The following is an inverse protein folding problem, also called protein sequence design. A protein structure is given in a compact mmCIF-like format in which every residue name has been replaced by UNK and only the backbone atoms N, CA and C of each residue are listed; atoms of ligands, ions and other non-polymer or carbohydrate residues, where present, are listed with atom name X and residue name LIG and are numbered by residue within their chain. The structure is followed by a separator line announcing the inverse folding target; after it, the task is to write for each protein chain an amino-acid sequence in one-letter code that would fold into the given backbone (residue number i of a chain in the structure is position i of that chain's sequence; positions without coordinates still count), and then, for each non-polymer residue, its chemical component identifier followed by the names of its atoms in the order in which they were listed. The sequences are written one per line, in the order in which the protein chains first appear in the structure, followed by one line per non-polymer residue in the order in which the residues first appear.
data_IF_980831586252
#
_entry.id   IF_980831586252
#
_cell.length_a   1.000
_cell.length_b   1.000
_cell.length_c   1.000
_cell.angle_alpha   90.00
_cell.angle_beta   90.00
_cell.angle_gamma   90.00
#
_symmetry.space_group_name_H-M   'P 1'
#
loop_
_entity.id
_entity.type
_entity.pdbx_description
1 polymer ?
#
# COMPACT_ATOMS: atom_id res chain seq x y z
N UNK A 1 7.94 -21.11 -11.09
CA UNK A 1 6.58 -20.67 -11.39
C UNK A 1 6.33 -19.61 -9.70
N UNK A 2 6.97 -18.28 -9.43
CA UNK A 2 6.90 -17.39 -8.96
C UNK A 2 5.74 -17.12 -8.01
N UNK A 3 5.29 -17.52 -6.94
CA UNK A 3 4.01 -16.53 -6.66
C UNK A 3 4.51 -15.21 -6.69
N UNK A 4 3.70 -14.43 -6.69
CA UNK A 4 3.58 -12.82 -7.05
C UNK A 4 2.93 -12.26 -6.12
N UNK A 5 3.54 -11.63 -4.83
CA UNK A 5 2.81 -11.13 -3.34
C UNK A 5 2.55 -9.74 -3.42
N UNK A 6 1.24 -9.24 -3.21
CA UNK A 6 1.12 -7.91 -3.13
C UNK A 6 1.82 -8.18 -1.48
N UNK A 7 2.06 -6.18 -1.22
CA UNK A 7 2.05 -6.58 0.13
C UNK A 7 1.00 -5.11 1.02
N UNK A 8 0.64 -5.11 2.21
CA UNK A 8 -0.37 -4.38 2.47
C UNK A 8 0.09 -3.56 3.53
N UNK A 9 -0.21 -2.15 3.68
CA UNK A 9 0.25 -1.16 4.84
C UNK A 9 -1.13 -0.83 5.32
N UNK A 10 -1.38 -1.85 6.38
CA UNK A 10 -2.48 -1.59 7.45
C UNK A 10 -2.48 -0.35 7.99
N UNK A 11 -3.65 1.10 8.37
CA UNK A 11 -3.89 1.13 9.50
C UNK A 11 -5.40 0.99 10.08
N UNK A 12 -5.28 0.71 11.37
CA UNK A 12 -5.96 -0.03 11.84
C UNK A 12 -7.62 0.33 11.08
N UNK A 13 -8.36 0.21 10.27
CA UNK A 13 -9.55 0.67 9.40
C UNK A 13 -10.74 -0.46 9.48
N UNK A 14 -11.82 -0.46 10.10
CA UNK A 14 -12.74 -0.98 10.06
C UNK A 14 -13.21 -1.77 8.88
N UNK A 15 -13.29 -1.23 7.69
CA UNK A 15 -13.76 -1.55 6.45
C UNK A 15 -12.05 -2.52 5.91
N UNK A 16 -11.17 -2.42 6.46
CA UNK A 16 -10.33 -2.51 5.99
C UNK A 16 -9.85 -4.00 6.75
N UNK A 17 -9.93 -4.61 7.97
CA UNK A 17 -10.18 -5.76 8.66
C UNK A 17 -11.51 -6.98 7.85
N UNK A 18 -12.45 -6.21 7.17
CA UNK A 18 -13.29 -7.27 6.07
C UNK A 18 -12.50 -7.95 5.25
N UNK A 19 -11.56 -7.03 4.24
CA UNK A 19 -10.79 -8.40 3.77
C UNK A 19 -9.98 -8.75 4.36
N UNK A 20 -10.04 -10.39 3.71
CA UNK A 20 -8.79 -11.17 4.03
C UNK A 20 -7.27 -10.63 3.81
N UNK A 21 -6.60 -9.64 4.36
CA UNK A 21 -5.62 -9.20 2.92
C UNK A 21 -4.44 -9.92 3.48
N UNK A 22 -3.99 -10.47 4.57
CA UNK A 22 -3.50 -11.72 4.77
C UNK A 22 -3.28 -12.99 3.71
N UNK A 23 -3.99 -12.96 3.05
CA UNK A 23 -4.60 -14.16 2.03
C UNK A 23 -4.05 -13.59 0.75
N UNK A 24 -3.77 -11.99 0.26
CA UNK A 24 -2.83 -11.34 -0.65
C UNK A 24 -1.39 -10.67 -0.31
N UNK A 25 -1.31 -10.99 1.15
CA UNK A 25 0.13 -10.81 0.94
C UNK A 25 0.72 -10.10 2.53
N UNK A 26 1.76 -10.44 2.88
CA UNK A 26 2.52 -9.67 4.29
C UNK A 26 1.70 -7.88 4.44
N UNK A 27 1.25 -8.19 5.70
CA UNK A 27 0.85 -6.74 6.09
C UNK A 27 1.67 -6.20 7.02
N UNK A 28 2.00 -4.85 6.92
CA UNK A 28 3.29 -4.56 7.78
C UNK A 28 1.96 -2.87 8.22
N UNK A 29 2.52 -2.30 9.69
CA UNK A 29 2.03 -1.19 9.65
C UNK A 29 2.67 0.13 10.02
N UNK A 30 3.82 -0.19 10.13
CA UNK A 30 5.14 1.04 10.04
C UNK A 30 5.68 0.62 8.78
N UNK A 31 6.78 2.20 8.19
CA UNK A 31 6.80 2.15 7.36
C UNK A 31 8.56 1.29 7.16
N UNK A 32 9.22 1.41 8.69
CA UNK A 32 10.28 0.87 8.52
C UNK A 32 10.35 -0.32 8.09
N UNK A 33 8.94 -1.75 8.63
CA UNK A 33 8.84 -2.71 8.44
C UNK A 33 8.53 -3.02 6.45
N UNK A 34 7.70 -1.56 6.24
CA UNK A 34 7.93 -2.07 4.73
C UNK A 34 9.42 -1.65 4.38
N UNK A 35 10.20 -0.68 4.68
CA UNK A 35 11.67 -0.65 3.97
C UNK A 35 12.25 -1.78 4.16
N UNK A 36 12.31 -2.80 5.26
CA UNK A 36 12.63 -3.94 5.35
C UNK A 36 12.25 -4.93 4.20
N UNK A 37 10.86 -5.07 4.14
CA UNK A 37 9.96 -6.12 3.37
C UNK A 37 10.60 -5.74 1.80
N UNK A 38 10.56 -4.42 1.53
CA UNK A 38 11.11 -4.03 0.12
C UNK A 38 12.69 -4.72 -0.02
N UNK A 39 13.43 -4.30 0.78
CA UNK A 39 14.85 -4.68 0.56
C UNK A 39 14.78 -6.62 0.64
N UNK A 40 14.36 -7.40 1.08
CA UNK A 40 14.51 -8.91 0.80
C UNK A 40 13.38 -9.46 -0.07
N UNK A 41 12.73 -8.60 -0.44
CA UNK A 41 11.49 -9.14 -1.73
C UNK A 41 10.98 -8.04 -2.57
N UNK A 42 10.70 -8.83 -3.87
CA UNK A 42 10.14 -7.67 -4.46
C UNK A 42 8.53 -7.86 -4.54
N UNK A 43 8.04 -6.31 -4.45
CA UNK A 43 6.84 -6.50 -4.44
C UNK A 43 5.98 -5.66 -5.85
N UNK A 44 4.96 -6.47 -5.93
CA UNK A 44 4.54 -5.82 -7.97
C UNK A 44 3.51 -4.89 -7.10
N UNK A 45 3.10 -5.13 -5.85
CA UNK A 45 1.57 -4.23 -5.74
C UNK A 45 1.73 -3.86 -3.94
N UNK A 46 1.30 -2.54 -3.47
CA UNK A 46 1.41 -2.26 -2.62
C UNK A 46 -0.09 -0.83 -2.35
N UNK A 47 -0.62 -1.84 -1.16
CA UNK A 47 -1.85 -1.23 -0.60
C UNK A 47 -1.78 -0.69 0.21
N UNK A 48 -2.55 0.89 0.21
CA UNK A 48 -2.53 2.03 1.33
C UNK A 48 -3.52 2.00 2.04
N UNK A 49 -3.51 2.36 3.10
CA UNK A 49 -4.57 3.01 3.86
C UNK A 49 -4.85 3.68 3.94
N UNK A 50 -6.00 4.39 3.39
CA UNK A 50 -6.57 5.98 2.92
C UNK A 50 -6.26 7.10 4.35
N UNK A 51 -6.26 6.59 5.05
CA UNK A 51 -6.01 7.07 6.64
C UNK A 51 -4.66 7.34 6.81
N UNK A 52 -3.54 6.97 6.43
CA UNK A 52 -2.22 6.81 6.27
C UNK A 52 -1.78 8.77 5.80
N UNK A 53 -1.26 9.26 7.01
CA UNK A 53 -0.76 10.51 6.11
C UNK A 53 1.02 10.33 6.49
N UNK A 54 1.53 9.21 6.55
CA UNK A 54 3.01 9.17 6.07
C UNK A 54 3.85 8.50 5.23
N UNK A 55 2.50 8.29 4.23
CA UNK A 55 3.05 7.71 2.86
C UNK A 55 3.03 8.94 2.16
N UNK A 56 4.25 9.40 1.66
CA UNK A 56 4.15 10.76 1.09
C UNK A 56 5.23 10.28 -0.79
N UNK A 57 4.97 11.29 -1.34
CA UNK A 57 5.42 11.00 -2.59
C UNK A 57 7.23 10.74 -2.96
N UNK A 58 7.90 11.30 -1.94
CA UNK A 58 9.61 10.98 -1.34
C UNK A 58 9.42 9.29 -0.51
N UNK A 59 8.32 8.79 -0.32
CA UNK A 59 8.72 7.56 0.66
C UNK A 59 7.95 6.70 -0.73
N UNK A 60 6.97 6.63 -1.92
CA UNK A 60 6.75 6.21 -2.75
C UNK A 60 8.18 6.09 -4.24
N UNK A 61 8.81 7.20 -3.91
CA UNK A 61 9.78 6.95 -5.32
C UNK A 61 11.31 6.33 -4.26
N UNK A 62 11.32 6.30 -3.18
CA UNK A 62 12.04 5.18 -2.53
C UNK A 62 11.90 4.14 -2.62
N UNK A 63 10.96 3.32 -1.91
CA UNK A 63 10.26 2.02 -2.66
C UNK A 63 10.36 1.59 -3.98
N UNK A 64 10.09 2.44 -4.78
CA UNK A 64 9.68 1.97 -6.74
C UNK A 64 11.61 2.05 -6.76
N UNK A 65 12.16 2.69 -6.08
CA UNK A 65 14.09 2.79 -6.54
C UNK A 65 14.58 1.31 -6.27
N UNK A 66 14.13 0.82 -5.30
CA UNK A 66 14.51 -0.62 -4.61
C UNK A 66 13.52 -2.03 -5.33
N UNK A 67 12.49 -1.46 -5.62
CA UNK A 67 11.51 -2.63 -6.29
C UNK A 67 11.30 -2.38 -7.55
N UNK A 68 11.27 -1.65 -8.13
CA UNK A 68 11.47 -1.20 -9.70
C UNK A 68 9.83 -0.71 -10.15
N UNK A 69 9.17 -1.34 -10.67
CA UNK A 69 7.81 -1.25 -11.57
C UNK A 69 6.49 -1.77 -10.55
N UNK A 70 6.88 -1.54 -8.79
CA UNK A 70 5.94 -1.70 -7.97
C UNK A 70 4.93 -0.54 -8.16
N UNK A 71 3.51 -0.94 -8.00
CA UNK A 71 2.15 -0.49 -8.44
C UNK A 71 1.86 0.55 -6.92
N UNK A 72 1.18 1.19 -6.60
CA UNK A 72 0.62 2.13 -5.07
C UNK A 72 -0.77 2.66 -5.48
N UNK A 73 -1.10 1.83 -4.86
CA UNK A 73 -2.68 1.89 -4.97
C UNK A 73 -3.46 2.19 -3.29
N UNK A 74 -4.59 3.23 -3.53
CA UNK A 74 -4.86 3.57 -2.16
C UNK A 74 -6.53 3.36 -1.89
N UNK A 75 -6.72 2.54 -0.98
CA UNK A 75 -7.67 1.93 -0.25
C UNK A 75 -8.45 3.15 0.79
N UNK A 76 -9.55 3.63 -0.34
CA UNK A 76 -10.27 4.90 0.47
C UNK A 76 -11.77 3.91 0.89
N UNK A 77 -12.64 4.27 2.21
CA UNK A 77 -13.87 4.67 2.32
C UNK A 77 -14.44 5.84 1.44
N UNK A 78 -16.18 5.65 0.94
CA UNK A 78 -16.59 6.36 -0.13
C UNK A 78 -16.61 7.81 0.71
N UNK A 79 -16.41 8.33 2.01
CA UNK A 79 -16.74 9.57 2.15
C UNK A 79 -15.17 10.63 1.81
N UNK A 80 -14.34 9.71 1.97
CA UNK A 80 -12.74 10.43 1.86
C UNK A 80 -12.38 10.30 0.51
N UNK A 81 -13.01 10.66 -0.65
CA UNK A 81 -12.18 10.91 -1.84
C UNK A 81 -11.88 12.77 -1.76
N UNK A 82 -10.87 12.73 -1.05
CA UNK A 82 -9.84 14.60 -1.03
C UNK A 82 -9.05 13.81 -2.51
N UNK A 83 -9.85 14.34 -3.46
CA UNK A 83 -8.72 14.78 -4.97
C UNK A 83 -7.69 14.70 -4.64
N UNK A 84 -6.83 14.09 -5.12
CA UNK A 84 -5.30 14.76 -5.52
C UNK A 84 -4.20 15.15 -4.83
N UNK A 85 -4.31 15.52 -3.88
CA UNK A 85 -2.92 16.14 -2.81
C UNK A 85 -2.28 14.96 -2.51
N UNK A 86 -1.67 14.34 -3.47
CA UNK A 86 -0.40 13.55 -3.17
C UNK A 86 -0.45 12.47 -4.80
N UNK A 87 0.34 13.24 -5.81
CA UNK A 87 0.77 12.17 -6.94
C UNK A 87 1.87 11.00 -7.26
N UNK A 88 1.93 10.51 -6.29
CA UNK A 88 2.09 9.15 -5.48
C UNK A 88 1.44 7.87 -5.82
N UNK A 89 0.13 7.40 -6.26
CA UNK A 89 -0.14 6.27 -5.94
C UNK A 89 -1.00 6.61 -7.58
N UNK A 90 -0.68 5.30 -7.90
CA UNK A 90 -1.12 4.73 -9.40
C UNK A 90 -2.59 4.59 -9.90
N UNK A 91 -3.48 4.22 -8.16
CA UNK A 91 -5.56 3.70 -8.74
C UNK A 91 -5.44 3.96 -7.24
N UNK A 92 -6.48 3.84 -6.82
CA UNK A 92 -7.75 3.94 -5.55
C UNK A 92 -8.73 2.51 -5.78
N UNK A 93 -8.48 1.89 -4.80
CA UNK A 93 -10.03 0.97 -4.48
C UNK A 93 -10.80 1.50 -3.74
N UNK A 94 -12.14 1.47 -3.91
CA UNK A 94 -13.03 1.76 -2.67
C UNK A 94 -13.49 0.44 -2.17
N UNK A 95 -13.23 0.74 -0.51
CA UNK A 95 -14.12 -0.68 -0.04
C UNK A 95 -15.56 0.13 0.82
N UNK A 96 -16.60 -0.78 -0.32
CA UNK A 96 -17.44 -0.59 0.06
C UNK A 96 -17.95 -2.09 0.26
#
# INVERSE_FOLDING_TARGET
MEQRLASFIAADHPAVRRLKLDTLGPVVSELPDLYHLVSEQRLDLLLVDGARNDMTQSVAIRLRRRNGLMEIWRLMADSEFVGAEGNYCDGWLSLQ
#
